data_IF_471093899858
#
_entry.id   IF_471093899858
#
_cell.length_a   1.000
_cell.length_b   1.000
_cell.length_c   1.000
_cell.angle_alpha   90.00
_cell.angle_beta   90.00
_cell.angle_gamma   90.00
#
_symmetry.space_group_name_H-M   'P 1'
#
loop_
_entity.id
_entity.type
_entity.pdbx_description
1 polymer ?
#
# COMPACT_ATOMS: atom_id res chain seq x y z
N UNK A 1 82.46 -12.39 21.43
CA UNK A 1 81.37 -11.59 21.19
C UNK A 1 80.63 -11.97 20.02
N UNK A 2 80.76 -13.40 19.50
CA UNK A 2 80.24 -13.82 18.81
C UNK A 2 78.72 -14.78 18.99
N UNK A 3 78.50 -14.35 20.21
CA UNK A 3 77.14 -15.25 20.87
C UNK A 3 76.07 -14.22 20.99
N UNK A 4 76.22 -12.92 21.30
CA UNK A 4 75.54 -11.64 22.16
C UNK A 4 74.87 -11.06 20.22
N UNK A 5 75.48 -11.22 19.84
CA UNK A 5 74.51 -10.39 18.41
C UNK A 5 73.03 -11.18 17.82
N UNK A 6 72.94 -12.69 17.88
CA UNK A 6 71.94 -13.15 17.87
C UNK A 6 70.59 -12.96 18.51
N UNK A 7 70.99 -12.58 20.00
CA UNK A 7 69.89 -12.49 20.86
C UNK A 7 69.42 -10.74 20.84
N UNK A 8 70.47 -10.12 20.10
CA UNK A 8 69.66 -8.58 20.12
C UNK A 8 69.06 -8.88 18.68
N UNK A 9 69.60 -9.54 17.99
CA UNK A 9 68.52 -9.48 16.65
C UNK A 9 67.40 -10.07 17.03
N UNK A 10 66.93 -11.02 17.94
CA UNK A 10 65.52 -11.64 18.33
C UNK A 10 64.76 -10.91 18.90
N UNK A 11 65.36 -10.14 19.86
CA UNK A 11 65.17 -9.24 21.15
C UNK A 11 63.84 -8.07 19.99
N UNK A 12 64.90 -7.56 18.95
CA UNK A 12 64.22 -6.68 18.16
C UNK A 12 63.51 -7.05 17.02
N UNK A 13 63.47 -8.38 16.36
CA UNK A 13 62.57 -8.70 15.87
C UNK A 13 60.70 -9.18 16.79
N UNK A 14 61.16 -9.60 18.17
CA UNK A 14 60.32 -9.91 18.95
C UNK A 14 59.24 -8.20 19.63
N UNK A 15 60.02 -7.14 19.60
CA UNK A 15 59.58 -6.26 20.06
C UNK A 15 59.27 -5.24 18.71
N UNK A 16 59.62 -5.66 17.70
CA UNK A 16 58.71 -5.35 16.30
C UNK A 16 57.86 -6.06 16.43
N UNK A 17 57.43 -7.57 16.39
CA UNK A 17 56.30 -8.53 16.21
C UNK A 17 54.91 -7.65 17.36
N UNK A 18 55.43 -6.89 18.41
CA UNK A 18 54.67 -6.94 19.79
C UNK A 18 54.04 -5.66 19.19
N UNK A 19 54.35 -4.40 18.90
CA UNK A 19 54.39 -3.11 18.16
C UNK A 19 53.72 -3.79 17.31
N UNK A 20 53.38 -4.45 16.10
CA UNK A 20 52.92 -4.24 14.88
C UNK A 20 51.31 -5.33 15.37
N UNK A 21 51.32 -5.90 16.51
CA UNK A 21 50.18 -6.33 16.91
C UNK A 21 49.17 -5.95 18.06
N UNK A 22 50.42 -4.99 18.63
CA UNK A 22 49.13 -4.00 19.47
C UNK A 22 48.44 -2.92 18.51
N UNK A 23 49.52 -2.39 17.53
CA UNK A 23 49.02 -1.28 16.81
C UNK A 23 47.79 -2.03 15.79
N UNK A 24 47.71 -3.80 14.90
CA UNK A 24 46.45 -4.12 14.05
C UNK A 24 45.27 -4.25 15.23
N UNK A 25 45.78 -4.64 17.12
CA UNK A 25 44.50 -4.60 17.67
C UNK A 25 44.00 -3.28 18.19
N UNK A 26 44.62 -2.64 18.00
CA UNK A 26 44.22 -0.93 18.15
C UNK A 26 43.53 -0.70 16.86
N UNK A 27 43.34 -1.02 15.81
CA UNK A 27 42.75 -0.77 14.82
C UNK A 27 41.22 -1.80 14.44
N UNK A 28 41.43 -2.24 14.54
CA UNK A 28 40.30 -3.57 15.00
C UNK A 28 39.43 -3.06 16.10
N UNK A 29 39.98 -2.61 17.08
CA UNK A 29 38.97 -2.23 17.86
C UNK A 29 38.17 -0.53 17.59
N UNK A 30 39.11 -0.13 17.01
CA UNK A 30 38.58 1.36 16.47
C UNK A 30 37.68 1.00 15.21
N UNK A 31 37.73 0.29 14.41
CA UNK A 31 36.59 0.01 13.49
C UNK A 31 35.44 -0.71 13.82
N UNK A 32 35.66 -2.00 15.02
CA UNK A 32 34.53 -2.38 15.43
C UNK A 32 33.70 -1.42 16.52
N UNK A 33 34.56 -0.63 17.16
CA UNK A 33 33.78 0.52 17.77
C UNK A 33 33.02 1.52 16.70
N UNK A 34 33.57 1.82 15.28
CA UNK A 34 33.35 2.87 14.05
C UNK A 34 31.76 1.86 13.53
N UNK A 35 31.92 0.75 13.34
CA UNK A 35 30.73 -0.21 13.06
C UNK A 35 29.54 -0.10 14.06
N UNK A 36 29.84 -0.22 15.42
CA UNK A 36 28.66 -0.03 16.30
C UNK A 36 28.26 1.23 15.98
N UNK A 37 28.34 2.15 16.25
CA UNK A 37 28.50 3.75 15.66
C UNK A 37 27.30 3.89 15.01
N UNK A 38 27.97 3.36 13.14
CA UNK A 38 27.04 3.37 11.91
C UNK A 38 25.83 2.33 12.46
N UNK A 39 26.08 1.33 13.01
CA UNK A 39 24.85 0.74 13.49
C UNK A 39 23.58 1.55 14.04
N UNK A 40 24.29 1.51 15.33
CA UNK A 40 23.41 2.34 15.93
C UNK A 40 23.03 3.59 15.63
N UNK A 41 23.18 4.54 14.11
CA UNK A 41 22.50 5.36 13.76
C UNK A 41 22.23 5.07 11.92
N UNK A 42 22.51 3.79 12.19
CA UNK A 42 21.36 3.34 11.00
C UNK A 42 20.14 2.70 12.21
N UNK A 43 20.14 2.66 12.92
CA UNK A 43 18.71 1.74 14.09
C UNK A 43 18.05 3.12 13.88
N UNK A 44 18.49 4.36 14.80
CA UNK A 44 17.89 5.26 14.92
C UNK A 44 17.13 6.08 13.28
N UNK A 45 18.14 6.17 12.41
CA UNK A 45 16.90 6.30 11.20
C UNK A 45 15.84 5.48 10.80
N UNK A 46 15.61 4.35 11.13
CA UNK A 46 14.80 3.19 10.90
C UNK A 46 13.83 3.82 11.69
N UNK A 47 14.14 4.00 13.17
CA UNK A 47 12.93 4.28 14.20
C UNK A 47 12.46 5.41 13.79
N UNK A 48 13.08 6.70 13.34
CA UNK A 48 12.46 7.85 12.66
C UNK A 48 11.93 7.94 11.49
N UNK A 49 11.87 6.71 10.46
CA UNK A 49 11.00 6.21 9.37
C UNK A 49 10.18 5.99 9.96
N UNK A 50 9.79 5.19 11.03
CA UNK A 50 8.91 4.17 11.47
C UNK A 50 7.74 5.43 12.16
N UNK A 51 8.35 6.31 12.96
CA UNK A 51 7.46 7.27 13.50
C UNK A 51 6.66 8.27 12.29
N UNK A 52 7.27 8.72 11.40
CA UNK A 52 6.95 9.51 10.53
C UNK A 52 5.53 8.74 9.76
N UNK A 53 5.54 7.55 9.38
CA UNK A 53 4.83 6.82 8.58
C UNK A 53 3.66 6.35 9.88
N UNK A 54 3.86 6.35 10.66
CA UNK A 54 2.87 6.29 11.49
C UNK A 54 2.19 7.97 11.76
N UNK A 55 2.51 9.16 11.64
CA UNK A 55 2.12 10.16 11.70
C UNK A 55 1.56 10.43 10.55
N UNK A 56 1.93 10.00 9.51
CA UNK A 56 0.94 9.91 7.73
C UNK A 56 -0.20 9.07 8.34
N UNK A 57 -0.25 8.29 8.96
CA UNK A 57 -1.34 6.99 9.36
C UNK A 57 -2.34 8.29 9.86
N UNK A 58 -2.02 8.49 11.20
CA UNK A 58 -2.76 9.75 12.18
C UNK A 58 -3.60 10.84 11.24
N UNK A 59 -2.38 11.15 10.48
CA UNK A 59 -2.69 12.68 9.56
C UNK A 59 -4.19 11.81 8.68
N UNK A 60 -4.16 10.98 8.22
CA UNK A 60 -4.95 9.74 6.86
C UNK A 60 -6.42 9.68 7.82
N UNK A 61 -6.16 9.55 9.24
CA UNK A 61 -7.28 8.99 10.65
C UNK A 61 -8.22 9.96 10.36
N UNK A 62 -7.02 10.92 10.73
CA UNK A 62 -7.68 12.37 10.77
C UNK A 62 -8.76 13.13 9.90
N UNK A 63 -8.33 13.16 8.69
CA UNK A 63 -9.11 12.91 7.54
C UNK A 63 -9.92 12.71 7.45
N UNK A 64 -10.26 11.27 7.44
CA UNK A 64 -10.89 10.35 7.25
C UNK A 64 -12.15 10.36 8.25
N UNK A 65 -11.75 11.03 9.97
CA UNK A 65 -12.70 11.13 10.63
C UNK A 65 -13.41 12.53 10.01
N UNK A 66 -13.06 13.50 9.90
CA UNK A 66 -12.93 14.83 9.75
C UNK A 66 -14.37 14.50 8.05
N UNK A 67 -14.06 13.96 7.24
CA UNK A 67 -14.88 13.60 6.05
C UNK A 67 -16.27 12.65 6.07
N UNK A 68 -15.81 11.49 7.33
CA UNK A 68 -17.33 11.64 8.34
C UNK A 68 -18.32 12.25 9.11
N UNK A 69 -17.56 13.29 9.63
CA UNK A 69 -18.03 14.38 10.16
C UNK A 69 -19.34 15.23 9.01
N UNK A 70 -18.64 15.71 8.21
CA UNK A 70 -19.01 16.04 6.93
C UNK A 70 -20.37 15.31 6.31
N UNK A 71 -20.38 14.41 6.42
CA UNK A 71 -21.03 12.95 5.67
C UNK A 71 -22.32 13.38 6.68
N UNK A 72 -22.04 12.99 7.61
CA UNK A 72 -23.11 12.96 8.99
C UNK A 72 -23.86 14.38 8.70
N UNK A 73 -23.09 15.38 8.61
CA UNK A 73 -23.85 17.11 8.66
C UNK A 73 -24.67 16.80 7.15
N UNK A 74 -23.74 16.88 6.12
CA UNK A 74 -24.59 17.33 4.91
C UNK A 74 -26.16 15.65 4.49
N UNK A 75 -25.87 14.66 5.57
CA UNK A 75 -27.25 14.00 5.52
C UNK A 75 -28.25 14.68 6.51
N UNK A 76 -27.63 15.57 7.59
CA UNK A 76 -28.84 16.34 8.40
C UNK A 76 -29.21 17.31 7.61
N UNK A 77 -28.41 18.08 6.72
CA UNK A 77 -28.92 18.93 5.76
C UNK A 77 -29.96 18.33 4.73
N UNK A 78 -30.03 17.83 4.25
CA UNK A 78 -30.84 16.98 3.27
C UNK A 78 -32.11 16.43 3.72
N UNK A 79 -31.62 15.83 5.20
CA UNK A 79 -33.12 15.74 5.83
C UNK A 79 -34.21 16.75 6.07
N UNK A 80 -33.10 17.99 6.65
CA UNK A 80 -34.08 19.21 7.28
C UNK A 80 -34.56 20.06 5.73
N UNK A 81 -33.81 20.37 4.72
CA UNK A 81 -34.41 20.60 3.67
C UNK A 81 -35.28 19.87 2.69
N UNK A 82 -35.63 18.34 2.78
CA UNK A 82 -36.75 17.57 2.32
C UNK A 82 -37.88 18.05 2.94
N UNK A 83 -37.91 18.19 4.80
CA UNK A 83 -38.76 18.15 5.54
C UNK A 83 -39.65 19.82 5.43
N UNK A 84 -38.37 21.05 5.04
CA UNK A 84 -38.76 22.17 4.81
C UNK A 84 -39.90 22.53 3.12
N UNK A 85 -39.06 21.61 2.23
CA UNK A 85 -39.87 21.22 1.28
C UNK A 85 -41.30 20.92 1.44
N UNK A 86 -41.75 19.54 2.07
CA UNK A 86 -42.40 18.98 2.39
C UNK A 86 -43.46 20.12 3.07
N UNK A 87 -42.78 20.62 3.99
CA UNK A 87 -43.71 21.90 4.85
C UNK A 87 -44.10 23.22 3.87
N UNK A 88 -43.32 23.21 2.82
CA UNK A 88 -43.99 24.78 1.92
C UNK A 88 -44.52 23.95 0.68
N UNK A 89 -44.64 22.54 0.02
CA UNK A 89 -45.75 21.80 -0.42
C UNK A 89 -47.13 21.73 0.12
N UNK A 90 -47.09 21.21 1.37
CA UNK A 90 -48.29 21.53 2.22
C UNK A 90 -49.15 23.34 2.35
N UNK A 91 -48.35 24.10 2.55
CA UNK A 91 -48.92 25.58 2.88
C UNK A 91 -49.26 25.84 1.23
N UNK A 92 -48.83 25.27 0.55
CA UNK A 92 -48.92 25.82 -1.21
C UNK A 92 -50.23 25.24 -1.40
N UNK A 93 -50.34 23.58 -1.33
CA UNK A 93 -51.62 23.44 -1.47
C UNK A 93 -52.80 23.36 -0.88
N UNK A 94 -52.66 24.51 0.53
CA UNK A 94 -54.18 24.93 1.13
C UNK A 94 -54.39 26.41 0.44
N UNK A 95 -53.37 27.08 -0.82
CA UNK A 95 -53.90 28.28 -1.23
C UNK A 95 -53.86 28.23 -2.87
N UNK A 96 -54.49 26.88 -3.35
CA UNK A 96 -55.07 26.58 -4.75
C UNK A 96 -56.25 27.12 -4.93
N UNK A 97 -56.47 28.15 -4.65
CA UNK A 97 -58.18 28.92 -4.66
C UNK A 97 -57.89 29.74 -5.34
N UNK A 98 -56.56 30.41 -5.29
CA UNK A 98 -56.37 31.64 -6.47
C UNK A 98 -55.36 32.03 -7.32
N UNK A 99 -55.45 31.46 -8.37
CA UNK A 99 -54.72 31.53 -9.99
C UNK A 99 -54.71 33.06 -9.69
N UNK A 100 -53.19 33.62 -9.86
CA UNK A 100 -52.43 35.20 -10.31
C UNK A 100 -51.25 34.74 -10.82
N UNK A 101 -50.35 35.52 -11.59
CA UNK A 101 -49.41 34.76 -12.57
C UNK A 101 -48.17 35.22 -11.19
N UNK A 102 -47.35 34.36 -10.95
CA UNK A 102 -46.71 34.11 -9.58
C UNK A 102 -45.47 35.12 -10.81
N UNK A 103 -45.21 36.32 -10.28
CA UNK A 103 -43.83 36.89 -10.64
C UNK A 103 -42.45 35.87 -10.34
N UNK A 104 -41.88 35.68 -11.00
CA UNK A 104 -40.69 34.75 -10.36
C UNK A 104 -39.52 35.55 -9.76
N UNK A 105 -39.65 34.94 -8.53
CA UNK A 105 -38.29 34.47 -7.75
C UNK A 105 -37.06 34.21 -8.33
N UNK A 106 -36.48 34.90 -9.57
CA UNK A 106 -35.11 34.17 -10.51
C UNK A 106 -34.43 33.65 -9.83
N UNK A 107 -33.88 34.77 -8.41
CA UNK A 107 -32.54 34.03 -7.86
C UNK A 107 -33.60 32.56 -6.94
N UNK A 108 -34.20 32.61 -6.87
CA UNK A 108 -34.19 31.09 -5.85
C UNK A 108 -34.63 29.80 -6.90
N UNK A 109 -34.89 29.91 -8.25
CA UNK A 109 -34.74 29.21 -9.77
C UNK A 109 -33.83 29.02 -10.02
N UNK A 110 -32.39 30.02 -10.06
CA UNK A 110 -31.65 29.86 -10.73
C UNK A 110 -30.74 28.90 -9.22
N UNK A 111 -31.21 29.01 -7.89
CA UNK A 111 -30.09 27.84 -7.23
C UNK A 111 -30.00 27.12 -6.60
N UNK A 112 -31.64 26.48 -7.61
CA UNK A 112 -32.38 25.41 -7.64
C UNK A 112 -31.69 24.60 -8.80
N UNK A 113 -31.25 25.78 -9.67
CA UNK A 113 -30.73 25.09 -11.34
C UNK A 113 -29.46 24.23 -10.87
N UNK A 114 -28.64 25.58 -9.76
CA UNK A 114 -27.26 24.84 -9.26
C UNK A 114 -27.32 24.01 -8.63
N UNK A 115 -28.19 23.71 -7.84
CA UNK A 115 -27.63 22.35 -6.63
C UNK A 115 -28.27 20.96 -7.56
N UNK A 116 -29.25 20.91 -8.49
CA UNK A 116 -29.06 20.08 -9.34
C UNK A 116 -28.30 19.46 -10.16
N UNK A 117 -27.63 20.77 -10.92
CA UNK A 117 -26.25 20.74 -11.46
C UNK A 117 -24.97 20.22 -10.79
N UNK A 118 -25.03 20.39 -9.62
CA UNK A 118 -23.97 19.98 -8.42
C UNK A 118 -24.02 18.74 -8.29
N UNK A 119 -25.26 17.88 -8.14
CA UNK A 119 -25.78 16.70 -7.97
C UNK A 119 -25.47 15.49 -8.85
N UNK A 120 -26.00 16.29 -10.23
CA UNK A 120 -25.74 15.59 -11.15
C UNK A 120 -23.59 15.24 -11.44
N UNK A 121 -23.01 16.80 -11.11
CA UNK A 121 -21.72 16.32 -11.37
C UNK A 121 -21.09 15.43 -9.98
N UNK A 122 -21.50 15.50 -9.18
CA UNK A 122 -21.39 14.59 -7.81
C UNK A 122 -21.58 13.18 -8.14
N UNK A 123 -22.52 12.88 -9.05
CA UNK A 123 -22.97 11.35 -9.59
C UNK A 123 -21.77 11.12 -10.44
N UNK A 124 -21.46 11.95 -11.28
CA UNK A 124 -20.75 11.19 -12.11
C UNK A 124 -19.35 11.51 -11.30
N UNK A 125 -18.53 12.19 -10.51
CA UNK A 125 -17.79 11.90 -9.70
C UNK A 125 -17.68 10.54 -9.23
N UNK A 126 -18.59 10.25 -8.51
CA UNK A 126 -18.64 9.28 -7.44
C UNK A 126 -18.40 7.61 -8.60
N UNK A 127 -19.21 8.06 -9.71
CA UNK A 127 -18.83 6.97 -10.98
C UNK A 127 -17.90 6.80 -11.25
N UNK A 128 -16.97 7.72 -11.10
CA UNK A 128 -15.93 7.66 -12.08
C UNK A 128 -14.89 7.02 -10.91
N UNK A 129 -15.07 7.17 -9.31
CA UNK A 129 -14.11 7.04 -8.47
C UNK A 129 -14.24 5.24 -8.15
N UNK A 130 -15.66 5.10 -9.02
CA UNK A 130 -16.06 3.60 -8.74
C UNK A 130 -15.41 2.32 -9.58
N UNK A 131 -15.10 3.13 -10.79
CA UNK A 131 -14.74 3.01 -12.13
C UNK A 131 -13.24 2.33 -11.66
N UNK A 132 -12.27 3.42 -11.39
CA UNK A 132 -11.32 3.71 -10.59
C UNK A 132 -10.95 2.58 -9.86
N UNK A 133 -11.83 2.39 -8.96
CA UNK A 133 -11.62 1.02 -7.76
C UNK A 133 -11.68 0.00 -8.45
N UNK A 134 -12.52 -0.30 -9.68
CA UNK A 134 -13.03 -1.23 -10.09
C UNK A 134 -11.68 -2.38 -11.20
N UNK A 135 -11.34 -1.16 -11.70
CA UNK A 135 -9.82 -1.34 -12.66
C UNK A 135 -8.82 -1.41 -11.34
N UNK A 136 -8.34 -1.07 -10.47
CA UNK A 136 -7.42 -1.22 -9.65
C UNK A 136 -7.56 -2.45 -9.55
N UNK A 137 -8.64 -3.22 -8.63
CA UNK A 137 -9.10 -4.16 -7.98
C UNK A 137 -8.61 -5.42 -9.17
N UNK A 138 -9.22 -5.10 -10.44
CA UNK A 138 -8.66 -6.39 -11.41
C UNK A 138 -7.22 -6.16 -11.42
N UNK A 139 -6.49 -4.94 -12.20
CA UNK A 139 -5.00 -4.58 -11.87
C UNK A 139 -4.30 -5.49 -11.04
N UNK A 140 -4.24 -5.39 -10.04
CA UNK A 140 -3.99 -6.07 -8.09
C UNK A 140 -4.25 -7.40 -8.38
N UNK A 141 -5.72 -8.07 -8.78
CA UNK A 141 -5.30 -9.33 -9.09
C UNK A 141 -4.35 -9.72 -10.25
N UNK A 142 -3.96 -9.70 -11.30
CA UNK A 142 -3.45 -9.51 -12.55
C UNK A 142 -1.79 -9.39 -12.18
N UNK A 143 -1.56 -8.85 -11.10
CA UNK A 143 -0.04 -8.48 -10.35
C UNK A 143 -0.25 -9.83 -9.72
N UNK A 144 -0.96 -10.18 -8.37
CA UNK A 144 -0.64 -11.83 -8.23
C UNK A 144 -0.84 -12.50 -8.77
N UNK A 145 -1.23 -12.75 -9.98
CA UNK A 145 -1.46 -13.57 -10.99
C UNK A 145 0.19 -13.78 -11.26
N UNK A 146 0.91 -12.92 -12.01
CA UNK A 146 2.20 -12.58 -12.38
C UNK A 146 3.31 -12.95 -11.34
N UNK A 147 2.71 -12.81 -9.99
CA UNK A 147 3.30 -13.45 -8.60
C UNK A 147 3.75 -14.31 -8.57
N UNK A 148 2.46 -15.23 -8.78
CA UNK A 148 2.09 -16.79 -8.33
C UNK A 148 2.73 -17.71 -9.70
N UNK A 149 3.42 -17.11 -11.13
CA UNK A 149 4.27 -17.68 -12.09
C UNK A 149 5.27 -17.43 -11.99
N UNK A 150 6.19 -16.14 -11.21
CA UNK A 150 6.85 -16.22 -11.04
C UNK A 150 7.86 -17.20 -9.88
N UNK A 151 6.54 -17.31 -8.78
CA UNK A 151 7.06 -17.84 -8.00
C UNK A 151 7.39 -20.03 -8.30
N UNK A 152 6.27 -19.83 -9.48
CA UNK A 152 6.10 -21.45 -9.80
C UNK A 152 7.31 -21.78 -10.40
N UNK A 153 8.15 -20.71 -11.08
CA UNK A 153 9.12 -21.08 -12.24
C UNK A 153 10.21 -20.85 -11.20
N UNK A 154 10.11 -20.01 -10.18
CA UNK A 154 11.38 -20.48 -9.08
C UNK A 154 11.47 -21.06 -8.36
N UNK A 155 10.16 -22.24 -8.20
CA UNK A 155 10.47 -23.43 -7.15
C UNK A 155 10.61 -24.65 -7.86
N UNK A 156 10.33 -24.62 -9.27
CA UNK A 156 10.44 -25.82 -10.72
C UNK A 156 12.35 -25.47 -10.48
N UNK A 157 12.81 -24.66 -10.81
CA UNK A 157 14.49 -24.66 -11.20
C UNK A 157 15.26 -24.68 -9.94
N UNK A 158 14.44 -24.38 -8.79
CA UNK A 158 15.38 -24.68 -7.49
C UNK A 158 15.14 -26.49 -7.20
N UNK A 159 13.98 -26.67 -7.83
CA UNK A 159 13.69 -28.60 -7.08
C UNK A 159 13.98 -29.46 -8.63
N UNK A 160 14.42 -28.71 -9.54
CA UNK A 160 14.92 -29.01 -10.74
C UNK A 160 13.18 -30.04 -11.36
N UNK A 161 12.67 -29.49 -11.39
CA UNK A 161 11.09 -29.35 -11.85
C UNK A 161 10.76 -29.53 -12.76
N UNK A 162 10.05 -30.29 -13.53
CA UNK A 162 10.04 -30.78 -15.21
C UNK A 162 8.33 -29.66 -15.49
N UNK A 163 8.11 -29.16 -16.30
CA UNK A 163 6.85 -28.39 -16.79
C UNK A 163 5.53 -28.80 -16.61
N UNK A 164 5.73 -30.22 -16.67
CA UNK A 164 4.63 -30.75 -16.38
C UNK A 164 4.30 -31.12 -14.81
N UNK A 165 5.36 -30.76 -14.07
CA UNK A 165 5.09 -30.94 -12.25
C UNK A 165 3.79 -30.28 -11.97
N UNK A 166 2.68 -30.82 -11.04
CA UNK A 166 2.08 -29.94 -10.22
C UNK A 166 2.62 -28.99 -9.14
N UNK A 167 1.86 -28.16 -9.18
CA UNK A 167 2.62 -26.74 -7.77
C UNK A 167 1.10 -27.14 -7.13
N UNK A 168 1.39 -27.15 -6.02
CA UNK A 168 0.84 -26.64 -4.53
C UNK A 168 1.28 -25.54 -3.91
N UNK A 169 0.16 -24.86 -2.98
CA UNK A 169 0.28 -24.36 -2.25
C UNK A 169 1.59 -23.70 -1.30
N UNK A 170 1.87 -24.92 -1.06
CA UNK A 170 2.94 -24.82 0.31
C UNK A 170 4.29 -24.78 -0.88
N UNK A 171 4.50 -25.63 -1.96
CA UNK A 171 5.31 -25.17 -2.62
C UNK A 171 5.89 -24.27 -2.89
N UNK A 172 4.98 -23.14 -3.26
CA UNK A 172 5.84 -22.07 -3.81
C UNK A 172 5.10 -20.69 -2.62
N UNK A 173 4.82 -21.04 -1.78
CA UNK A 173 4.55 -20.20 -0.53
C UNK A 173 6.43 -19.19 -0.18
N UNK A 174 7.25 -19.93 -0.35
CA UNK A 174 8.54 -19.08 0.49
C UNK A 174 8.79 -18.23 -0.15
N UNK A 175 8.37 -18.52 -1.91
CA UNK A 175 8.94 -17.56 -3.04
C UNK A 175 8.14 -16.27 -2.97
N UNK A 176 7.16 -16.03 -2.52
CA UNK A 176 5.64 -14.98 -2.29
C UNK A 176 6.12 -14.15 -1.15
N UNK A 177 6.10 -12.65 -1.50
CA UNK A 177 6.21 -11.59 -0.36
C UNK A 177 5.98 -12.02 0.97
N UNK A 178 4.72 -12.57 1.33
CA UNK A 178 4.48 -13.04 2.72
C UNK A 178 4.40 -14.25 2.91
N UNK A 179 5.27 -15.41 2.19
CA UNK A 179 5.17 -16.64 2.63
C UNK A 179 3.96 -17.34 2.40
N UNK A 180 2.59 -16.57 1.81
CA UNK A 180 1.56 -16.63 1.77
C UNK A 180 1.26 -16.72 0.19
N UNK A 181 -0.16 -17.60 -0.22
CA UNK A 181 -0.69 -16.93 -1.69
C UNK A 181 -1.85 -15.96 -1.24
N UNK A 182 -1.16 -14.67 -2.07
CA UNK A 182 -1.94 -13.24 -2.41
C UNK A 182 -3.85 -14.34 -2.27
N UNK A 183 -5.00 -13.05 -2.09
CA UNK A 183 -6.03 -12.82 -1.70
C UNK A 183 -6.79 -12.29 -2.82
N UNK A 184 -7.21 -12.78 -3.67
CA UNK A 184 -7.75 -11.86 -4.89
C UNK A 184 -8.64 -10.85 -4.19
N UNK A 185 -8.75 -9.53 -4.94
CA UNK A 185 -9.39 -8.85 -4.42
C UNK A 185 -10.36 -8.62 -4.44
N UNK A 186 -11.16 -9.19 -5.55
CA UNK A 186 -12.67 -9.67 -6.12
C UNK A 186 -13.11 -11.19 -5.40
N UNK A 187 -12.49 -11.44 -4.37
CA UNK A 187 -12.82 -12.87 -3.81
C UNK A 187 -12.83 -13.98 -4.63
N UNK A 188 -12.28 -13.92 -5.95
CA UNK A 188 -11.94 -14.86 -6.73
C UNK A 188 -10.22 -16.47 -6.05
N UNK A 189 -10.97 -17.21 -6.50
CA UNK A 189 -9.67 -18.67 -6.29
C UNK A 189 -8.44 -18.31 -7.32
N UNK A 190 -7.52 -18.70 -6.53
CA UNK A 190 -6.34 -18.88 -7.95
C UNK A 190 -6.13 -20.27 -7.68
N UNK A 191 -6.33 -20.64 -9.11
CA UNK A 191 -5.67 -21.88 -9.78
C UNK A 191 -4.49 -21.78 -9.97
N UNK A 192 -3.49 -22.86 -9.55
CA UNK A 192 -2.28 -22.82 -9.65
C UNK A 192 -1.43 -23.89 -11.21
N UNK A 193 -2.43 -24.88 -11.30
CA UNK A 193 -2.16 -25.57 -12.46
C UNK A 193 -0.27 -26.33 -12.26
N UNK A 194 -0.19 -27.00 -13.44
CA UNK A 194 1.27 -27.22 -13.54
C UNK A 194 2.18 -25.87 -13.39
N UNK A 195 3.73 -26.44 -13.64
CA UNK A 195 4.88 -25.28 -13.63
C UNK A 195 4.35 -24.55 -15.48
N UNK A 196 4.17 -25.31 -15.96
CA UNK A 196 4.39 -24.84 -17.91
C UNK A 196 2.98 -23.86 -18.03
N UNK A 197 1.86 -24.22 -17.12
CA UNK A 197 0.33 -23.27 -17.41
C UNK A 197 -0.07 -22.95 -16.51
N UNK A 198 0.32 -21.13 -17.25
CA UNK A 198 -0.31 -20.22 -16.49
C UNK A 198 -0.99 -20.21 -15.03
N UNK A 199 -0.97 -20.07 -14.32
CA UNK A 199 -1.67 -19.10 -13.10
C UNK A 199 -2.72 -19.02 -13.39
N UNK A 200 -4.49 -19.09 -13.20
CA UNK A 200 -5.83 -18.61 -13.74
C UNK A 200 -6.28 -18.37 -12.28
N UNK A 201 -7.19 -16.80 -12.17
CA UNK A 201 -8.22 -16.46 -11.15
C UNK A 201 -9.72 -17.06 -11.92
N UNK A 202 -10.43 -17.49 -10.57
CA UNK A 202 -12.19 -17.84 -10.85
C UNK A 202 -12.76 -16.44 -11.04
N UNK A 203 -12.39 -15.61 -11.09
CA UNK A 203 -12.66 -14.28 -11.74
C UNK A 203 -12.94 -14.17 -13.73
N UNK A 204 -13.89 -13.84 -14.20
CA UNK A 204 -14.05 -14.23 -15.61
C UNK A 204 -13.24 -12.33 -16.08
N UNK A 205 -12.08 -12.49 -17.04
CA UNK A 205 -11.45 -11.50 -17.10
C UNK A 205 -9.89 -11.29 -16.84
N UNK A 206 -9.99 -11.91 -15.47
CA UNK A 206 -8.42 -12.27 -14.47
C UNK A 206 -7.83 -13.02 -15.13
N UNK A 207 -6.71 -12.65 -16.71
CA UNK A 207 -6.47 -13.63 -17.49
C UNK A 207 -5.12 -13.24 -17.53
N UNK A 208 -3.82 -13.66 -17.53
CA UNK A 208 -2.58 -12.91 -18.13
C UNK A 208 -2.67 -13.89 -19.52
N UNK A 209 -2.47 -12.59 -20.17
CA UNK A 209 -2.08 -12.48 -21.79
C UNK A 209 -0.69 -13.20 -21.90
N UNK A 210 -0.93 -14.59 -22.93
CA UNK A 210 0.33 -15.54 -23.07
C UNK A 210 1.57 -14.50 -23.51
N UNK A 211 2.92 -15.00 -23.30
CA UNK A 211 3.73 -13.77 -24.03
C UNK A 211 4.20 -15.18 -24.84
#
# INVERSE_FOLDING_TARGET
>A
MKAILPWCVALVLAVGLVVLYTGTKSKEKELAALRRANQELSSVRAENDEVKKIQLQVQELTRLRKENEELHRLRNEVHQLRDEKRQASKTGQAAQSSVAPVKTDTTAQAQLQQLLTENQRLRAENQQFQQVQANGQVNACLNNLRQIDSAKQQWALENKKPVSAPVNAQDIQPYLPNNALPVCPLGGLYALHTVGVLPACSIPGHVLPQQ
#
